data_IF_078162012721
#
_entry.id   IF_078162012721
#
_cell.length_a   1.000
_cell.length_b   1.000
_cell.length_c   1.000
_cell.angle_alpha   90.00
_cell.angle_beta   90.00
_cell.angle_gamma   90.00
#
_symmetry.space_group_name_H-M   'P 1'
#
loop_
_entity.id
_entity.type
_entity.pdbx_description
1 polymer ?
#
# COMPACT_ATOMS: atom_id res chain seq x y z
N UNK A 1 21.31 -10.45 17.50
CA UNK A 1 21.09 -9.33 16.40
C UNK A 1 20.85 -8.20 16.39
N UNK A 2 21.86 -7.64 17.48
CA UNK A 2 22.23 -6.01 17.47
C UNK A 2 23.17 -5.89 16.80
N UNK A 3 23.95 -6.71 16.27
CA UNK A 3 25.62 -6.39 15.71
C UNK A 3 25.38 -4.82 14.62
N UNK A 4 24.56 -4.70 14.26
CA UNK A 4 24.50 -3.65 13.10
C UNK A 4 23.76 -2.20 13.41
N UNK A 5 22.63 -2.15 14.75
CA UNK A 5 22.63 -0.61 15.30
C UNK A 5 21.40 -0.23 14.72
N UNK A 6 20.87 -1.00 14.04
CA UNK A 6 19.88 -0.28 13.05
C UNK A 6 18.71 -0.80 13.18
N UNK A 7 18.01 -1.73 14.34
CA UNK A 7 17.26 -2.24 14.81
C UNK A 7 15.55 -1.38 14.85
N UNK A 8 16.28 -0.05 15.31
CA UNK A 8 15.27 1.16 15.02
C UNK A 8 14.47 1.22 13.79
N UNK A 9 14.82 1.09 12.39
CA UNK A 9 14.91 1.09 11.29
C UNK A 9 13.17 0.58 10.91
N UNK A 10 12.98 -0.62 11.89
CA UNK A 10 11.64 -2.04 11.89
C UNK A 10 10.79 -0.81 11.95
N UNK A 11 10.60 0.46 12.88
CA UNK A 11 9.61 1.13 13.41
C UNK A 11 9.03 1.94 12.50
N UNK A 12 9.98 1.97 11.16
CA UNK A 12 9.11 2.73 9.92
C UNK A 12 8.06 1.85 8.43
N UNK A 13 8.24 0.14 9.19
CA UNK A 13 7.45 -0.57 8.39
C UNK A 13 6.24 -1.06 9.32
N UNK A 14 6.43 -0.65 10.89
CA UNK A 14 5.18 -0.97 11.48
C UNK A 14 4.08 -0.80 11.06
N UNK A 15 4.06 0.48 10.78
CA UNK A 15 2.41 1.40 9.93
C UNK A 15 1.85 0.35 9.00
N UNK A 16 2.84 0.55 7.78
CA UNK A 16 2.74 -0.25 6.85
C UNK A 16 2.03 -1.60 6.81
N UNK A 17 2.94 -2.46 7.75
CA UNK A 17 2.75 -4.05 8.14
C UNK A 17 0.96 -4.01 8.73
N UNK A 18 0.82 -2.76 9.97
CA UNK A 18 -0.27 -2.56 10.22
C UNK A 18 -1.75 -2.13 9.43
N UNK A 19 -1.52 -1.29 8.19
CA UNK A 19 -2.40 -0.86 7.60
C UNK A 19 -2.85 -2.14 6.29
N UNK A 20 -1.98 -2.91 6.23
CA UNK A 20 -1.86 -4.48 5.23
C UNK A 20 -3.27 -5.86 5.85
N UNK A 21 -2.59 -5.28 7.23
CA UNK A 21 -3.80 -6.21 7.91
C UNK A 21 -5.26 -5.99 8.24
N UNK A 22 -5.27 -4.63 8.40
CA UNK A 22 -6.58 -3.95 8.59
C UNK A 22 -7.28 -3.83 7.61
N UNK A 23 -6.69 -3.70 6.65
CA UNK A 23 -7.35 -4.12 4.99
C UNK A 23 -7.77 -5.50 4.50
N UNK A 24 -7.13 -6.79 5.51
CA UNK A 24 -7.63 -7.99 4.97
C UNK A 24 -8.80 -7.85 5.96
N UNK A 25 -8.74 -7.76 7.33
CA UNK A 25 -10.14 -7.93 8.10
C UNK A 25 -10.91 -6.98 7.44
N UNK A 26 -10.79 -5.51 7.30
CA UNK A 26 -11.81 -5.15 6.32
C UNK A 26 -12.45 -6.06 5.59
N UNK A 27 -11.44 -6.15 4.57
CA UNK A 27 -12.42 -6.85 3.18
C UNK A 27 -12.88 -8.47 3.65
N UNK A 28 -12.80 -8.87 4.21
CA UNK A 28 -13.52 -10.17 4.79
C UNK A 28 -14.97 -9.20 5.66
N UNK A 29 -15.26 -8.45 5.67
CA UNK A 29 -16.69 -7.88 6.41
C UNK A 29 -17.33 -7.24 5.01
N UNK A 30 -16.73 -7.62 3.62
CA UNK A 30 -17.18 -6.66 2.47
C UNK A 30 -16.95 -7.95 1.39
N UNK A 31 -16.90 -9.54 1.70
CA UNK A 31 -16.36 -10.39 1.18
C UNK A 31 -16.57 -10.32 -0.66
N UNK A 32 -18.17 -9.95 -0.73
CA UNK A 32 -18.75 -9.89 -2.00
C UNK A 32 -17.79 -9.26 -3.32
N UNK A 33 -17.72 -7.96 -2.65
CA UNK A 33 -16.62 -6.87 -3.28
C UNK A 33 -15.00 -7.10 -3.49
N UNK A 34 -14.77 -7.76 -2.24
CA UNK A 34 -13.00 -7.81 -1.65
C UNK A 34 -12.11 -7.97 -3.19
N UNK A 35 -12.33 -9.13 -3.71
CA UNK A 35 -11.54 -9.38 -5.41
C UNK A 35 -11.44 -8.55 -5.80
N UNK A 36 -12.42 -7.29 -6.20
CA UNK A 36 -12.85 -6.32 -7.00
C UNK A 36 -12.08 -4.85 -6.56
N UNK A 37 -12.42 -4.42 -5.06
CA UNK A 37 -11.86 -3.80 -4.47
C UNK A 37 -10.26 -4.13 -4.06
N UNK A 38 -9.56 -5.47 -4.27
CA UNK A 38 -8.42 -5.22 -4.34
C UNK A 38 -7.55 -4.94 -6.15
N UNK A 39 -8.28 -5.58 -7.16
CA UNK A 39 -7.89 -5.17 -8.23
C UNK A 39 -8.12 -3.68 -8.80
N UNK A 40 -8.82 -3.18 -8.18
CA UNK A 40 -9.21 -1.90 -8.62
C UNK A 40 -7.94 -0.91 -7.96
N UNK A 41 -7.58 -0.97 -6.37
CA UNK A 41 -7.03 -0.77 -5.60
C UNK A 41 -5.31 -0.91 -6.37
N UNK A 42 -4.87 -2.16 -6.82
CA UNK A 42 -3.88 -2.36 -7.33
C UNK A 42 -3.52 -1.36 -8.86
N UNK A 43 -4.92 -1.47 -9.60
CA UNK A 43 -4.61 -0.96 -10.91
C UNK A 43 -4.59 0.54 -10.92
N UNK A 44 -5.31 0.80 -9.96
CA UNK A 44 -5.06 2.39 -9.58
C UNK A 44 -3.87 2.84 -9.07
N UNK A 45 -3.28 2.09 -8.28
CA UNK A 45 -1.65 2.44 -7.61
C UNK A 45 -0.81 2.48 -8.71
N UNK A 46 -0.85 1.30 -9.78
CA UNK A 46 -0.31 0.51 -11.25
C UNK A 46 -0.29 2.25 -11.45
N UNK A 47 -1.31 2.25 -12.24
CA UNK A 47 -1.90 3.81 -12.88
C UNK A 47 -1.04 5.21 -12.62
N UNK A 48 -0.88 5.24 -11.61
CA UNK A 48 -0.70 6.66 -10.24
C UNK A 48 0.71 6.43 -10.64
N UNK A 49 1.59 5.15 -10.16
CA UNK A 49 3.19 4.63 -10.16
C UNK A 49 3.82 5.12 -11.55
N UNK A 50 3.08 4.38 -12.93
CA UNK A 50 3.49 4.97 -14.11
C UNK A 50 3.42 6.05 -14.71
N UNK A 51 2.18 7.12 -14.54
CA UNK A 51 2.58 8.03 -15.08
C UNK A 51 2.67 9.23 -13.95
N UNK A 52 3.49 8.90 -12.94
CA UNK A 52 4.27 9.73 -11.82
C UNK A 52 5.52 9.57 -12.54
N UNK A 53 6.33 8.04 -12.57
CA UNK A 53 7.51 8.04 -13.03
C UNK A 53 7.56 8.50 -14.51
N UNK A 54 6.62 8.54 -15.52
CA UNK A 54 6.99 8.87 -16.61
C UNK A 54 6.91 10.42 -16.37
N UNK A 55 5.94 11.03 -15.75
CA UNK A 55 6.27 12.63 -15.35
C UNK A 55 7.91 12.93 -15.04
N UNK A 56 8.24 12.21 -14.27
CA UNK A 56 9.55 12.54 -13.51
C UNK A 56 10.55 12.36 -13.89
N UNK A 57 10.61 11.36 -15.01
CA UNK A 57 11.58 10.99 -16.12
C UNK A 57 11.83 11.31 -17.78
N UNK A 58 10.68 12.26 -17.71
CA UNK A 58 10.68 13.38 -18.79
C UNK A 58 10.91 11.74 -20.52
N UNK A 59 10.07 12.49 -21.50
CA UNK A 59 9.51 11.62 -22.63
C UNK A 59 11.20 10.83 -22.72
N UNK A 60 12.24 11.37 -23.26
CA UNK A 60 13.59 10.43 -23.43
C UNK A 60 14.30 9.88 -22.58
N UNK A 61 14.00 9.90 -20.97
CA UNK A 61 14.44 8.66 -20.49
C UNK A 61 13.44 7.27 -20.46
N UNK A 62 12.22 8.06 -20.16
CA UNK A 62 10.81 7.32 -20.22
C UNK A 62 11.15 6.04 -21.80
N UNK A 63 10.96 6.65 -22.85
CA UNK A 63 11.53 5.70 -24.23
C UNK A 63 12.50 4.71 -24.31
N UNK A 64 13.54 5.39 -23.84
CA UNK A 64 14.62 4.81 -23.30
C UNK A 64 14.69 3.10 -22.25
N UNK A 65 13.95 3.54 -21.25
CA UNK A 65 13.88 2.05 -20.71
C UNK A 65 12.41 1.49 -21.33
N UNK A 66 12.23 1.77 -22.30
CA UNK A 66 10.88 1.11 -22.84
C UNK A 66 9.15 1.56 -22.59
N UNK A 67 9.38 2.99 -21.97
CA UNK A 67 8.17 2.67 -21.36
C UNK A 67 7.65 4.31 -23.03
N UNK A 68 6.71 2.88 -23.98
CA UNK A 68 5.93 3.86 -24.83
C UNK A 68 5.29 4.81 -24.99
N UNK A 69 4.79 6.50 -24.91
CA UNK A 69 3.82 6.75 -24.93
C UNK A 69 2.20 6.12 -24.94
N UNK A 70 2.24 5.79 -25.67
CA UNK A 70 0.60 4.71 -25.71
C UNK A 70 0.78 3.66 -24.53
N UNK A 71 1.58 3.38 -23.95
CA UNK A 71 1.42 2.34 -22.66
C UNK A 71 1.14 3.61 -21.21
N UNK A 72 1.95 4.51 -21.31
CA UNK A 72 1.71 5.65 -20.60
C UNK A 72 0.32 5.92 -20.55
N UNK A 73 -0.17 6.31 -21.92
CA UNK A 73 -1.45 6.65 -21.75
C UNK A 73 -2.83 6.11 -21.66
N UNK A 74 -2.56 4.90 -21.84
CA UNK A 74 -3.01 3.26 -21.70
C UNK A 74 -3.35 3.67 -19.92
N UNK A 75 -1.94 3.74 -19.24
CA UNK A 75 -2.07 3.63 -17.80
C UNK A 75 -3.57 4.41 -17.39
N UNK A 76 -2.76 6.52 -17.35
CA UNK A 76 -3.41 7.25 -17.72
C UNK A 76 -5.00 6.79 -17.82
N UNK A 77 -5.66 6.11 -18.86
CA UNK A 77 -7.17 6.44 -19.26
C UNK A 77 -7.33 4.96 -18.15
N UNK A 78 -6.78 4.09 -18.02
CA UNK A 78 -7.24 2.69 -16.79
C UNK A 78 -7.83 3.48 -15.97
N UNK A 79 -6.41 4.24 -15.35
CA UNK A 79 -6.77 4.87 -13.98
C UNK A 79 -8.07 5.95 -13.67
N UNK A 80 -8.28 6.89 -14.96
CA UNK A 80 -9.27 7.38 -15.17
C UNK A 80 -10.94 6.09 -14.55
N UNK A 81 -10.88 5.10 -15.65
CA UNK A 81 -11.97 4.04 -15.35
C UNK A 81 -11.69 3.37 -13.74
N UNK A 82 -10.75 3.55 -13.31
CA UNK A 82 -10.96 2.85 -12.08
C UNK A 82 -11.56 3.26 -11.10
N UNK A 83 -10.95 4.72 -11.08
CA UNK A 83 -11.63 5.93 -10.20
C UNK A 83 -12.70 6.16 -10.12
N UNK A 84 -13.86 5.92 -11.33
CA UNK A 84 -15.35 5.85 -12.03
C UNK A 84 -15.92 4.50 -11.09
N UNK A 85 -15.13 3.44 -11.09
CA UNK A 85 -15.38 1.97 -10.12
C UNK A 85 -15.42 2.38 -9.11
N UNK A 86 -14.36 2.91 -8.32
CA UNK A 86 -14.12 3.20 -7.17
C UNK A 86 -15.04 4.43 -6.53
N UNK A 87 -16.08 5.40 -7.48
CA UNK A 87 -16.93 5.85 -6.99
C UNK A 87 -18.19 4.99 -6.41
N UNK A 88 -18.30 4.13 -7.39
CA UNK A 88 -19.23 3.37 -7.57
C UNK A 88 -19.16 2.69 -5.80
N UNK A 89 -18.33 1.68 -6.18
CA UNK A 89 -17.90 1.13 -4.68
C UNK A 89 -18.05 1.91 -3.16
N UNK A 90 -17.80 3.61 -3.34
CA UNK A 90 -17.79 4.65 -2.66
C UNK A 90 -19.50 4.41 -2.26
N UNK A 91 -20.06 4.39 -3.26
CA UNK A 91 -21.91 4.85 -2.50
C UNK A 91 -21.97 3.42 -2.36
N UNK A 92 -21.85 2.42 -3.10
CA UNK A 92 -22.20 1.37 -2.05
C UNK A 92 -22.00 1.08 -0.45
N UNK A 93 -21.07 0.86 -0.57
CA UNK A 93 -20.21 0.91 1.12
C UNK A 93 -19.64 1.56 1.98
N UNK A 94 -20.43 2.97 1.77
CA UNK A 94 -20.30 3.87 3.02
C UNK A 94 -19.23 4.66 2.88
N UNK A 95 -18.26 4.58 2.12
CA UNK A 95 -16.82 5.18 1.99
C UNK A 95 -16.61 6.72 2.10
N UNK A 96 -15.86 7.00 2.94
CA UNK A 96 -15.74 8.86 2.67
C UNK A 96 -15.27 9.10 1.80
N UNK A 97 -14.31 8.34 1.09
CA UNK A 97 -13.69 8.89 -0.01
C UNK A 97 -13.27 7.47 -0.93
N UNK A 98 -12.93 7.90 -2.22
CA UNK A 98 -13.10 6.62 -3.21
C UNK A 98 -11.13 6.81 -3.76
N UNK A 99 -10.26 5.54 -3.29
CA UNK A 99 -10.60 4.72 -2.08
C UNK A 99 -10.49 5.49 -0.67
N UNK A 100 -11.48 5.07 0.15
CA UNK A 100 -11.27 5.18 1.71
C UNK A 100 -10.26 5.49 2.18
N UNK A 101 -10.26 6.35 3.15
CA UNK A 101 -8.84 7.32 3.45
C UNK A 101 -8.39 5.75 4.91
N UNK A 102 -7.66 6.02 5.14
CA UNK A 102 -6.85 4.94 5.99
C UNK A 102 -7.36 5.79 7.31
N UNK A 103 -7.76 6.56 7.92
CA UNK A 103 -8.79 6.75 8.94
C UNK A 103 -9.95 5.96 9.27
N UNK A 104 -10.50 5.78 7.70
CA UNK A 104 -11.97 5.04 7.56
C UNK A 104 -11.95 3.46 7.69
N UNK A 105 -11.09 2.85 7.28
CA UNK A 105 -11.10 1.47 6.80
C UNK A 105 -10.46 1.07 8.66
N UNK A 106 -9.58 1.58 9.86
CA UNK A 106 -9.64 0.93 11.03
C UNK A 106 -10.40 1.25 11.22
N UNK A 107 -11.31 2.03 11.30
CA UNK A 107 -12.44 2.57 11.76
C UNK A 107 -14.03 1.12 11.71
N UNK A 108 -13.86 1.13 10.09
CA UNK A 108 -14.73 0.02 9.81
C UNK A 108 -14.47 -1.37 10.06
N UNK A 109 -12.94 -1.91 10.06
CA UNK A 109 -12.16 -2.95 10.71
C UNK A 109 -12.30 -3.24 12.65
N UNK A 110 -12.50 -2.07 12.89
CA UNK A 110 -12.84 -1.87 14.60
C UNK A 110 -11.61 -2.13 15.36
N UNK A 111 -10.30 -1.26 14.50
CA UNK A 111 -8.79 -1.19 14.94
C UNK A 111 -8.94 0.11 15.18
N UNK A 112 -9.41 1.21 15.46
CA UNK A 112 -9.26 2.83 15.15
C UNK A 112 -8.18 2.82 16.41
N UNK A 113 -8.25 2.37 17.84
CA UNK A 113 -7.42 3.02 18.44
C UNK A 113 -6.45 2.46 18.31
N UNK A 114 -6.18 0.70 18.12
CA UNK A 114 -4.42 0.81 17.70
C UNK A 114 -3.91 1.27 16.80
N UNK A 115 -4.45 1.48 15.72
CA UNK A 115 -4.08 2.15 14.45
C UNK A 115 -3.70 3.81 14.80
N UNK A 116 -4.20 4.58 15.60
CA UNK A 116 -4.24 6.34 16.15
C UNK A 116 -2.87 5.90 17.06
N UNK A 117 -2.81 4.94 18.05
CA UNK A 117 -1.31 4.74 18.61
C UNK A 117 -0.21 4.76 17.20
N UNK A 118 -0.44 3.41 16.65
CA UNK A 118 0.82 3.26 15.74
C UNK A 118 1.22 4.39 14.99
N UNK A 119 -0.12 4.92 14.35
CA UNK A 119 0.04 6.05 13.59
C UNK A 119 1.07 7.02 14.15
N UNK A 120 0.55 7.60 15.50
CA UNK A 120 1.08 8.61 16.02
C UNK A 120 2.77 7.99 16.72
N UNK A 121 3.03 7.01 16.93
CA UNK A 121 4.41 6.40 17.17
C UNK A 121 5.40 6.27 16.68
N UNK A 122 4.73 5.81 14.35
CA UNK A 122 5.45 5.74 14.08
C UNK A 122 5.71 7.02 12.44
N UNK A 123 4.67 7.80 12.25
CA UNK A 123 4.56 8.62 11.15
C UNK A 123 5.50 9.62 11.76
N UNK A 124 5.99 9.75 12.85
CA UNK A 124 7.45 10.59 12.81
C UNK A 124 9.02 9.92 12.14
N UNK A 125 8.72 8.52 12.14
CA UNK A 125 9.84 8.25 11.34
C UNK A 125 10.04 8.06 10.19
N UNK A 126 8.89 8.59 8.94
CA UNK A 126 9.03 8.64 7.73
C UNK A 126 8.55 9.85 7.07
N UNK A 127 8.36 10.85 8.03
CA UNK A 127 7.98 12.22 7.89
C UNK A 127 9.09 13.01 8.76
N UNK A 128 9.34 14.26 8.10
CA UNK A 128 10.47 14.92 8.82
C UNK A 128 9.97 15.97 10.25
N UNK A 129 10.44 15.35 11.00
CA UNK A 129 9.89 15.87 12.47
C UNK A 129 11.00 16.23 13.35
N UNK A 130 10.33 17.63 13.95
CA UNK A 130 11.43 18.03 14.88
C UNK A 130 11.79 17.19 15.95
N UNK A 131 10.38 16.89 16.27
CA UNK A 131 10.67 16.03 17.74
C UNK A 131 11.32 14.99 17.36
N UNK A 132 11.24 14.00 16.43
CA UNK A 132 12.17 13.35 16.18
C UNK A 132 13.54 13.32 15.70
N UNK A 133 14.08 14.47 15.53
CA UNK A 133 15.34 15.29 15.09
C UNK A 133 15.92 15.83 16.61
N UNK A 134 15.51 15.98 17.72
CA UNK A 134 15.78 16.50 18.61
C UNK A 134 16.09 15.11 19.77
N UNK A 135 15.06 14.50 19.55
CA UNK A 135 15.39 13.03 20.01
C UNK A 135 16.20 12.60 19.31
N UNK A 136 16.73 12.38 18.72
CA UNK A 136 18.37 11.87 17.82
C UNK A 136 19.24 12.55 17.74
N UNK A 137 19.65 14.03 17.80
CA UNK A 137 20.70 14.95 17.91
C UNK A 137 20.83 14.99 19.16
N UNK A 138 22.13 13.72 19.69
CA UNK A 138 22.99 13.93 20.74
C UNK A 138 24.22 14.08 20.71
N UNK A 139 25.10 15.22 21.25
CA UNK A 139 26.27 15.81 21.36
C UNK A 139 26.76 17.26 21.88
N UNK A 140 28.04 16.64 22.01
CA UNK A 140 28.92 18.30 22.75
C UNK A 140 29.02 19.21 21.81
N UNK A 141 29.36 20.24 22.20
CA UNK A 141 29.07 21.67 21.57
C UNK A 141 30.33 21.42 20.11
N UNK A 142 30.40 21.61 19.02
CA UNK A 142 31.39 21.46 17.86
C UNK A 142 31.15 19.80 17.47
N UNK A 143 30.60 19.10 18.15
CA UNK A 143 29.85 17.79 17.35
C UNK A 143 28.28 17.07 17.46
N UNK A 144 27.78 17.18 16.61
CA UNK A 144 26.72 16.70 16.45
C UNK A 144 26.51 15.41 15.74
N UNK A 145 26.13 14.45 16.98
CA UNK A 145 26.11 12.41 16.40
C UNK A 145 24.59 12.69 16.04
N UNK A 146 23.85 12.36 15.04
CA UNK A 146 22.48 11.82 14.89
C UNK A 146 22.77 10.53 14.93
N UNK A 147 21.96 9.94 16.50
CA UNK A 147 22.09 8.83 16.78
C UNK A 147 21.30 9.09 18.36
N UNK A 148 20.71 8.44 18.57
CA UNK A 148 20.37 8.31 20.20
C UNK A 148 20.70 6.93 20.69
N UNK A 149 21.68 6.79 21.21
CA UNK A 149 22.20 5.38 22.18
C UNK A 149 21.10 5.17 23.07
N UNK A 150 20.43 6.18 24.00
CA UNK A 150 19.75 5.81 24.82
C UNK A 150 18.14 5.10 24.26
N UNK A 151 17.53 5.80 22.89
CA UNK A 151 16.50 5.57 22.60
C UNK A 151 16.05 4.31 21.46
N UNK A 152 17.49 3.97 21.25
CA UNK A 152 17.96 3.08 19.87
C UNK A 152 17.45 1.85 20.45
N UNK A 153 17.53 1.76 21.34
CA UNK A 153 17.22 0.16 22.03
C UNK A 153 15.68 -0.09 22.20
N UNK A 154 14.74 1.04 23.33
CA UNK A 154 13.68 1.16 22.96
C UNK A 154 13.19 0.99 21.82
N UNK A 155 13.24 1.74 20.98
CA UNK A 155 12.53 1.83 19.11
C UNK A 155 13.01 0.24 19.04
N UNK A 156 13.87 -0.17 19.08
CA UNK A 156 14.84 -1.64 18.79
C UNK A 156 13.56 -2.87 19.28
N UNK A 157 13.34 -2.59 20.62
CA UNK A 157 12.28 -3.62 21.21
C UNK A 157 10.85 -2.86 20.79
N UNK A 158 10.16 -2.00 20.35
CA UNK A 158 9.39 -1.16 20.16
C UNK A 158 8.77 -2.19 18.74
N UNK A 159 9.66 -2.27 18.25
CA UNK A 159 9.88 -2.82 16.77
C UNK A 159 9.52 -4.32 16.69
N UNK A 160 10.49 -5.16 17.46
CA UNK A 160 10.20 -6.52 17.57
C UNK A 160 8.94 -7.12 18.20
N UNK A 161 8.53 -5.90 19.54
CA UNK A 161 6.72 -6.47 19.45
C UNK A 161 5.77 -6.39 19.22
N UNK A 162 5.86 -4.62 18.41
CA UNK A 162 4.52 -4.66 17.36
C UNK A 162 4.71 -5.07 15.90
N UNK A 163 5.93 -5.87 15.43
CA UNK A 163 6.13 -6.27 14.56
C UNK A 163 5.83 -8.19 14.58
N UNK A 164 6.40 -8.57 15.72
CA UNK A 164 5.52 -9.78 16.11
C UNK A 164 4.13 -10.03 15.99
N UNK A 165 3.84 -8.89 17.36
CA UNK A 165 2.20 -8.82 17.07
C UNK A 165 1.27 -8.76 15.95
N UNK A 166 1.48 -7.54 15.42
CA UNK A 166 1.30 -7.39 13.70
C UNK A 166 1.52 -8.72 12.72
N UNK A 167 2.50 -9.78 12.99
CA UNK A 167 2.43 -11.00 12.29
C UNK A 167 1.95 -11.75 12.66
N UNK A 168 1.41 -11.93 13.83
CA UNK A 168 0.59 -13.08 14.87
C UNK A 168 -1.24 -12.85 14.18
N UNK A 169 -1.70 -11.67 14.10
CA UNK A 169 -3.00 -10.99 13.63
C UNK A 169 -2.88 -11.21 12.25
N UNK A 170 -1.69 -11.05 11.37
CA UNK A 170 -1.40 -11.12 9.73
C UNK A 170 -2.14 -12.78 9.98
N UNK A 171 -1.67 -13.59 10.29
CA UNK A 171 -1.73 -15.28 9.86
C UNK A 171 -3.11 -15.62 10.63
N UNK A 172 -3.38 -14.75 11.36
CA UNK A 172 -4.87 -15.15 12.00
C UNK A 172 -6.01 -14.71 10.42
N UNK A 173 -5.69 -13.03 10.04
CA UNK A 173 -6.69 -12.36 9.33
C UNK A 173 -6.65 -13.23 7.91
N UNK A 174 -5.40 -13.79 7.47
CA UNK A 174 -5.00 -14.51 6.19
C UNK A 174 -5.65 -16.13 6.47
N UNK A 175 -5.80 -16.74 7.57
CA UNK A 175 -6.31 -18.12 8.04
C UNK A 175 -7.50 -17.94 7.79
N UNK A 176 -8.05 -16.91 8.48
CA UNK A 176 -9.63 -16.61 8.01
C UNK A 176 -10.31 -16.68 6.99
N UNK A 177 -9.64 -15.43 6.49
CA UNK A 177 -9.57 -15.60 4.27
C UNK A 177 -9.32 -16.51 3.87
N UNK A 178 -7.98 -17.92 3.87
CA UNK A 178 -8.25 -18.98 3.32
C UNK A 178 -9.50 -19.77 3.36
N UNK A 179 -10.20 -19.71 4.36
CA UNK A 179 -11.27 -20.70 5.12
C UNK A 179 -12.37 -19.80 4.90
N UNK A 180 -12.66 -19.31 4.67
CA UNK A 180 -14.12 -17.76 4.44
C UNK A 180 -14.21 -17.31 3.31
N UNK A 181 -13.07 -17.16 2.60
CA UNK A 181 -12.84 -16.20 1.48
C UNK A 181 -12.37 -17.24 0.51
N UNK A 182 -11.90 -18.38 0.28
CA UNK A 182 -12.00 -19.06 -1.04
C UNK A 182 -13.30 -20.24 -0.93
N UNK A 183 -14.01 -20.02 -1.73
CA UNK A 183 -14.19 -20.63 -3.42
C UNK A 183 -15.29 -19.61 -3.51
N UNK A 184 -15.26 -18.38 -4.25
CA UNK A 184 -16.40 -17.97 -5.82
C UNK A 184 -15.51 -18.55 -7.13
N UNK A 185 -15.69 -19.87 -7.35
CA UNK A 185 -15.22 -20.42 -8.66
C UNK A 185 -15.06 -19.13 -9.70
N UNK A 186 -13.93 -18.86 -10.01
CA UNK A 186 -13.63 -17.97 -11.11
C UNK A 186 -14.59 -18.56 -12.61
N UNK A 187 -15.19 -18.01 -13.23
CA UNK A 187 -15.79 -18.24 -14.33
C UNK A 187 -14.84 -18.64 -15.06
N UNK A 188 -13.97 -19.83 -15.53
CA UNK A 188 -12.61 -19.72 -16.39
C UNK A 188 -12.62 -19.19 -18.02
N UNK A 189 -13.01 -18.02 -18.73
CA UNK A 189 -13.83 -18.18 -19.39
C UNK A 189 -14.21 -16.37 -20.21
N UNK A 190 -13.19 -15.31 -18.98
CA UNK A 190 -12.88 -13.87 -19.25
C UNK A 190 -11.60 -13.98 -20.36
N UNK A 191 -10.40 -14.56 -19.79
CA UNK A 191 -9.47 -14.18 -20.80
C UNK A 191 -9.38 -14.74 -21.90
N UNK A 192 -9.69 -16.00 -22.43
CA UNK A 192 -10.43 -15.98 -23.84
C UNK A 192 -10.70 -15.43 -24.89
N UNK A 193 -11.46 -14.18 -24.70
CA UNK A 193 -12.05 -13.48 -25.54
C UNK A 193 -11.38 -11.91 -25.21
N UNK A 194 -10.83 -11.87 -24.32
CA UNK A 194 -9.89 -10.19 -24.54
C UNK A 194 -8.69 -10.49 -25.39
N UNK A 195 -7.67 -11.54 -25.14
CA UNK A 195 -6.90 -11.54 -26.10
C UNK A 195 -7.01 -12.00 -27.32
N UNK A 196 -7.97 -12.76 -27.81
CA UNK A 196 -8.34 -12.70 -29.02
C UNK A 196 -9.16 -11.38 -30.15
N UNK A 197 -9.77 -10.41 -29.15
CA UNK A 197 -10.20 -9.10 -29.91
C UNK A 197 -8.87 -8.30 -30.02
N UNK A 198 -8.14 -8.39 -29.39
CA UNK A 198 -6.27 -7.91 -29.04
C UNK A 198 -5.57 -7.92 -30.68
N UNK A 199 -5.74 -9.47 -30.69
CA UNK A 199 -4.94 -10.23 -31.55
C UNK A 199 -5.35 -10.14 -32.95
N UNK A 200 -7.10 -9.68 -33.11
CA UNK A 200 -7.25 -9.31 -34.45
C UNK A 200 -7.09 -7.77 -34.68
N UNK A 201 -7.07 -7.04 -34.00
CA UNK A 201 -7.09 -5.47 -33.87
C UNK A 201 -5.63 -5.08 -35.10
N UNK A 202 -4.70 -6.10 -34.66
CA UNK A 202 -3.14 -6.29 -35.10
C UNK A 202 -3.04 -6.93 -35.83
N UNK A 203 -3.39 -7.89 -37.08
CA UNK A 203 -3.67 -8.30 -37.75
C UNK A 203 -4.55 -7.67 -39.17
N UNK A 204 -5.30 -6.87 -38.49
CA UNK A 204 -6.08 -6.43 -39.67
C UNK A 204 -5.67 -4.63 -40.24
N UNK A 205 -4.17 -4.83 -40.43
CA UNK A 205 -3.62 -3.18 -40.18
C UNK A 205 -2.51 -2.90 -40.74
N UNK A 206 -1.92 -4.34 -41.51
CA UNK A 206 -0.69 -3.90 -42.45
C UNK A 206 -1.15 -3.78 -44.31
N UNK A 207 -0.80 -3.38 -44.80
CA UNK A 207 -0.94 -2.68 -46.05
C UNK A 207 -0.40 -4.24 -47.00
#
# INVERSE_FOLDING_TARGET
>A
MSSAGQGAFGVSLLRPSYEEMIWIEYLLTVKADASRILRLLGAGGAAKSVTQQAAYLGRNVSLRLGWLPEHVAFHAANGEAVAKELKVLKGKLGWDKAPPTFKWVPKAAGREKEYDFLYHATSSFVHFSVHELTRRIWGNKGKVTIGSGTFAGYWEEFACYWAARNFVNLMVATEIWIQDGSQEDEPRNYEAKRWLVGLQALRGSRP
#
